data_IF_461694314489
#
_entry.id   IF_461694314489
#
_cell.length_a   1.000
_cell.length_b   1.000
_cell.length_c   1.000
_cell.angle_alpha   90.00
_cell.angle_beta   90.00
_cell.angle_gamma   90.00
#
_symmetry.space_group_name_H-M   'P 1'
#
loop_
_entity.id
_entity.type
_entity.pdbx_description
1 polymer ?
#
# COMPACT_ATOMS: atom_id res chain seq x y z
N UNK A 1 11.00 -0.48 -11.63
CA UNK A 1 9.49 -1.52 -11.43
C UNK A 1 8.29 -0.85 -11.99
N UNK A 2 7.80 -1.83 -13.03
CA UNK A 2 7.11 -0.68 -14.00
C UNK A 2 5.52 -0.61 -13.00
N UNK A 3 4.64 -0.18 -13.46
CA UNK A 3 3.39 0.59 -12.43
C UNK A 3 2.59 -0.83 -12.59
N UNK A 4 2.48 -1.73 -13.70
CA UNK A 4 1.17 -3.07 -13.15
C UNK A 4 2.10 -4.05 -12.41
N UNK A 5 3.20 -4.21 -12.09
CA UNK A 5 4.25 -4.91 -11.11
C UNK A 5 3.70 -4.49 -9.63
N UNK A 6 4.11 -2.88 -9.94
CA UNK A 6 3.43 -1.93 -8.65
C UNK A 6 2.47 -2.71 -8.20
N UNK A 7 0.76 -2.65 -8.91
CA UNK A 7 -0.04 -2.48 -8.40
C UNK A 7 -0.16 -3.84 -7.98
N UNK A 8 -0.07 -5.13 -8.63
CA UNK A 8 0.46 -6.88 -8.36
C UNK A 8 0.73 -7.04 -6.63
N UNK A 9 2.00 -6.28 -6.14
CA UNK A 9 2.75 -5.96 -5.17
C UNK A 9 1.75 -5.15 -3.99
N UNK A 10 0.95 -4.11 -4.48
CA UNK A 10 0.35 -3.34 -3.76
C UNK A 10 -0.98 -3.87 -3.34
N UNK A 11 -1.51 -4.67 -4.31
CA UNK A 11 -3.01 -5.65 -3.98
C UNK A 11 -2.65 -6.57 -2.58
N UNK A 12 -1.69 -7.40 -2.84
CA UNK A 12 -0.82 -8.31 -1.70
C UNK A 12 -0.37 -7.32 -0.56
N UNK A 13 -0.18 -6.30 -0.32
CA UNK A 13 -0.26 -5.44 0.83
C UNK A 13 -1.67 -5.53 1.13
N UNK A 14 -2.55 -4.91 0.29
CA UNK A 14 -3.81 -4.80 0.72
C UNK A 14 -4.69 -5.85 1.49
N UNK A 15 -3.91 -7.03 0.55
CA UNK A 15 -4.69 -8.18 1.28
C UNK A 15 -4.18 -8.30 2.60
N UNK A 16 -3.30 -8.33 2.42
CA UNK A 16 -2.01 -8.35 4.36
C UNK A 16 -3.07 -7.88 4.96
N UNK A 17 -3.22 -6.25 4.92
CA UNK A 17 -3.75 -5.29 5.71
C UNK A 17 -4.89 -5.78 5.96
N UNK A 18 -5.73 -6.05 5.29
CA UNK A 18 -7.27 -6.35 5.53
C UNK A 18 -7.12 -7.47 6.68
N UNK A 19 -6.59 -8.64 6.77
CA UNK A 19 -5.99 -9.51 7.87
C UNK A 19 -5.66 -8.96 9.22
N UNK A 20 -5.12 -7.82 9.10
CA UNK A 20 -5.17 -7.45 10.50
C UNK A 20 -6.12 -6.07 10.67
N UNK A 21 -7.34 -6.09 11.40
CA UNK A 21 -8.19 -5.50 11.55
C UNK A 21 -8.45 -4.19 12.21
N UNK A 22 -7.24 -4.26 13.15
CA UNK A 22 -6.63 -3.18 14.03
C UNK A 22 -5.89 -1.98 12.67
N UNK A 23 -5.56 -2.43 12.10
CA UNK A 23 -4.58 -1.67 11.08
C UNK A 23 -5.58 -1.04 10.03
N UNK A 24 -6.07 -2.22 9.41
CA UNK A 24 -7.33 -1.73 8.59
C UNK A 24 -8.16 -0.85 8.77
N UNK A 25 -8.59 -0.71 9.95
CA UNK A 25 -9.59 0.47 10.40
C UNK A 25 -8.62 1.46 10.60
N UNK A 26 -7.56 1.86 11.22
CA UNK A 26 -6.82 2.84 10.88
C UNK A 26 -6.83 3.53 9.19
N UNK A 27 -5.97 2.75 8.71
CA UNK A 27 -5.87 2.95 7.08
C UNK A 27 -7.30 3.61 7.25
N UNK A 28 -8.27 2.95 6.92
CA UNK A 28 -9.82 3.15 6.62
C UNK A 28 -10.26 4.18 7.37
N UNK A 29 -9.77 5.11 8.30
CA UNK A 29 -10.03 6.45 9.01
C UNK A 29 -9.29 7.31 8.20
N UNK A 30 -7.59 6.89 7.80
CA UNK A 30 -7.13 8.30 6.95
C UNK A 30 -7.70 8.19 6.48
N UNK A 31 -8.05 7.19 5.18
CA UNK A 31 -8.54 7.47 4.05
C UNK A 31 -10.05 7.72 3.60
N UNK A 32 -10.71 8.15 4.86
CA UNK A 32 -12.18 8.30 4.48
C UNK A 32 -12.83 7.50 4.20
N UNK A 33 -12.67 6.21 4.35
CA UNK A 33 -13.31 4.80 3.40
C UNK A 33 -14.15 4.37 4.78
N UNK A 34 -14.56 3.39 4.29
CA UNK A 34 -15.73 2.55 5.08
C UNK A 34 -14.43 1.41 4.39
N UNK A 35 -13.83 -0.19 5.34
CA UNK A 35 -13.58 -1.43 4.81
C UNK A 35 -13.95 -1.60 3.69
N UNK A 36 -15.21 -1.89 3.55
CA UNK A 36 -15.43 -2.10 2.14
C UNK A 36 -15.94 -1.43 0.74
N UNK A 37 -15.25 -0.33 0.87
CA UNK A 37 -15.09 0.77 0.25
C UNK A 37 -13.93 0.79 -0.44
N UNK A 38 -13.36 0.48 0.46
CA UNK A 38 -11.55 0.18 0.16
C UNK A 38 -11.57 -1.23 -1.00
N UNK A 39 -12.22 -2.41 -0.48
CA UNK A 39 -11.76 -3.57 -1.15
C UNK A 39 -12.78 -3.08 -2.28
N UNK A 40 -13.55 -2.51 -2.67
CA UNK A 40 -14.26 -2.60 -3.89
C UNK A 40 -13.22 -1.21 -4.71
N UNK A 41 -12.81 -0.96 -4.25
CA UNK A 41 -11.75 -0.21 -5.14
C UNK A 41 -10.07 -0.41 -5.21
N UNK A 42 -10.18 -1.53 -4.99
CA UNK A 42 -8.89 -2.03 -4.96
C UNK A 42 -8.14 -2.22 -5.91
N UNK A 43 -8.61 -2.00 -7.51
CA UNK A 43 -8.24 -1.42 -8.80
C UNK A 43 -7.97 -0.30 -9.09
N UNK A 44 -8.10 0.47 -8.62
CA UNK A 44 -7.46 1.52 -8.56
C UNK A 44 -6.19 1.85 -8.40
N UNK A 45 -5.30 2.81 -8.81
CA UNK A 45 -4.24 2.80 -8.97
C UNK A 45 -3.85 4.09 -7.51
N UNK A 46 -4.39 4.78 -7.89
CA UNK A 46 -3.93 5.87 -6.72
C UNK A 46 -4.53 5.52 -4.80
N UNK A 47 -5.86 4.21 -5.12
CA UNK A 47 -5.64 3.54 -3.48
C UNK A 47 -5.08 2.51 -3.28
N UNK A 48 -4.57 1.54 -4.21
CA UNK A 48 -3.12 1.25 -4.01
C UNK A 48 -1.57 2.09 -3.47
N UNK A 49 -1.72 3.16 -4.20
CA UNK A 49 -0.46 3.97 -4.05
C UNK A 49 -1.00 4.45 -2.48
N UNK A 50 -1.80 4.93 -2.09
CA UNK A 50 -2.48 5.42 -0.32
C UNK A 50 -1.59 4.14 0.32
N UNK A 51 -2.42 3.02 0.10
CA UNK A 51 -1.69 1.42 0.63
C UNK A 51 -0.83 1.52 1.06
N UNK A 52 0.25 1.97 -0.22
CA UNK A 52 1.95 1.61 0.12
C UNK A 52 2.59 2.53 0.63
N UNK A 53 1.72 4.37 1.37
CA UNK A 53 1.91 4.83 1.26
C UNK A 53 1.95 4.99 3.22
N UNK A 54 0.73 3.94 3.83
CA UNK A 54 0.75 3.39 5.08
C UNK A 54 1.61 2.52 5.34
N UNK A 55 1.57 1.65 4.47
CA UNK A 55 2.69 0.73 4.95
C UNK A 55 4.26 1.45 5.28
N UNK A 56 4.64 2.56 4.06
CA UNK A 56 6.12 3.52 4.50
C UNK A 56 6.27 3.78 5.80
N UNK A 57 4.67 4.36 6.31
CA UNK A 57 4.63 5.25 7.27
C UNK A 57 5.00 4.19 8.67
N UNK A 58 4.57 2.76 8.43
CA UNK A 58 4.21 1.80 9.83
C UNK A 58 5.90 0.77 9.68
N UNK A 59 6.53 1.04 10.22
CA UNK A 59 7.84 0.60 9.70
C UNK A 59 7.49 -1.17 10.56
N UNK A 60 7.09 -1.02 11.41
CA UNK A 60 6.26 -2.76 11.82
C UNK A 60 5.29 -3.29 11.17
N UNK A 61 4.45 -2.83 10.25
CA UNK A 61 3.63 -3.65 9.54
C UNK A 61 4.50 -3.73 8.09
N UNK A 62 5.09 -2.81 7.88
CA UNK A 62 6.20 -2.97 6.37
C UNK A 62 6.86 -4.35 6.77
N UNK A 63 7.67 -3.98 8.00
CA UNK A 63 8.72 -5.77 8.13
C UNK A 63 7.63 -6.90 8.06
N UNK A 64 6.90 -6.84 8.57
CA UNK A 64 5.89 -8.14 8.67
C UNK A 64 5.30 -8.29 7.17
N UNK A 65 4.85 -7.42 6.72
CA UNK A 65 4.30 -8.02 5.14
C UNK A 65 5.77 -8.74 4.51
N UNK A 66 6.78 -7.56 4.35
CA UNK A 66 7.95 -7.74 3.74
C UNK A 66 8.65 -9.74 3.81
N UNK A 67 8.45 -10.04 5.76
CA UNK A 67 8.48 -10.86 5.89
C UNK A 67 7.54 -11.92 5.67
N UNK A 68 6.30 -11.75 5.52
CA UNK A 68 5.13 -12.64 5.00
C UNK A 68 5.56 -13.25 3.57
N UNK A 69 5.97 -11.89 2.43
CA UNK A 69 5.66 -12.56 1.09
C UNK A 69 6.86 -12.53 0.78
N UNK A 70 8.19 -12.59 1.55
CA UNK A 70 9.67 -12.84 1.26
C UNK A 70 10.15 -11.82 -0.04
N UNK A 71 9.63 -10.41 0.23
CA UNK A 71 9.65 -9.50 -0.39
C UNK A 71 11.08 -8.66 0.24
N UNK A 72 11.84 -8.35 -0.40
CA UNK A 72 13.17 -7.31 -0.12
C UNK A 72 12.46 -5.96 0.73
N UNK A 73 13.24 -5.63 1.35
CA UNK A 73 12.64 -4.12 2.34
C UNK A 73 13.03 -2.97 1.43
N UNK A 74 13.69 -3.20 0.60
CA UNK A 74 13.74 -1.43 -0.32
C UNK A 74 12.37 -1.71 -1.29
N UNK A 75 11.53 -3.09 -1.46
CA UNK A 75 10.60 -3.50 -2.80
C UNK A 75 9.57 -2.03 -2.20
N UNK A 76 9.20 -1.94 -1.52
CA UNK A 76 7.80 -1.04 -0.80
C UNK A 76 8.26 0.48 -1.73
N UNK A 77 9.16 0.88 -1.50
CA UNK A 77 9.59 1.84 -1.57
C UNK A 77 9.60 1.88 -3.45
N UNK A 78 10.17 0.97 -4.19
CA UNK A 78 10.22 1.30 -5.49
C UNK A 78 8.27 0.87 -6.20
N UNK A 79 8.00 0.11 -5.39
CA UNK A 79 6.45 0.27 -5.44
C UNK A 79 5.42 1.54 -5.30
N UNK A 80 6.20 2.45 -4.60
CA UNK A 80 5.51 3.76 -4.39
C UNK A 80 5.80 4.53 -5.63
N UNK A 81 7.42 4.65 -6.04
CA UNK A 81 7.45 5.46 -7.30
C UNK A 81 6.82 4.83 -8.19
N UNK A 82 6.47 3.56 -8.68
CA UNK A 82 6.06 2.88 -9.61
C UNK A 82 4.37 3.64 -9.90
N UNK A 83 3.61 3.80 -9.11
CA UNK A 83 2.28 4.30 -9.02
C UNK A 83 2.14 5.45 -8.74
N UNK A 84 0.59 6.31 -9.02
CA UNK A 84 0.65 7.49 -9.14
C UNK A 84 1.09 8.71 -7.96
N UNK A 85 1.97 9.47 -8.22
CA UNK A 85 2.29 10.51 -7.67
C UNK A 85 3.53 10.05 -7.42
N UNK A 86 4.19 8.97 -6.98
CA UNK A 86 5.43 8.47 -7.03
C UNK A 86 6.52 9.05 -7.43
N UNK A 87 7.02 10.10 -8.68
CA UNK A 87 7.24 10.74 -9.61
C UNK A 87 7.03 11.94 -9.44
N UNK A 88 6.42 12.29 -9.03
CA UNK A 88 6.47 13.99 -8.41
C UNK A 88 7.15 14.66 -8.12
N UNK A 89 7.91 15.51 -8.45
CA UNK A 89 8.76 16.27 -6.82
C UNK A 89 7.70 17.16 -6.03
N UNK A 90 7.94 16.24 -4.62
CA UNK A 90 7.07 17.53 -4.12
C UNK A 90 7.51 18.23 -3.99
N UNK A 91 7.01 19.19 -4.26
CA UNK A 91 6.73 20.11 -3.64
C UNK A 91 7.03 20.55 -3.22
N UNK A 92 7.21 20.51 -3.30
CA UNK A 92 8.09 20.94 -3.17
C UNK A 92 7.99 21.32 -3.07
#
# INVERSE_FOLDING_TARGET
>A
MEQEQAEIFALKALAFLAQNEDKMNIFANLSGLGTGDILQRAGEPELLAGVVDFFLSDEELLADFCNANDIHPDTPARMRQALPGGDLPHWT
#
